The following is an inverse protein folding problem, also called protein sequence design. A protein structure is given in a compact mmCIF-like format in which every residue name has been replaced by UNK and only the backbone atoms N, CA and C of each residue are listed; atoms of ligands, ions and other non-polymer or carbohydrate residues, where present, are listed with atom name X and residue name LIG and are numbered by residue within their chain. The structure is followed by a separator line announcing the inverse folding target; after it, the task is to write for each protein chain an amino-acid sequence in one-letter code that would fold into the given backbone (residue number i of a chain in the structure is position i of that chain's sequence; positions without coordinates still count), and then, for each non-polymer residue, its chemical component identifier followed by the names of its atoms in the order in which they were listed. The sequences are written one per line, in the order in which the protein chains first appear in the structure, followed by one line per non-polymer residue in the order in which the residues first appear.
data_IF_926802624162
#
_entry.id   IF_926802624162
#
_cell.length_a   1.000
_cell.length_b   1.000
_cell.length_c   1.000
_cell.angle_alpha   90.00
_cell.angle_beta   90.00
_cell.angle_gamma   90.00
#
_symmetry.space_group_name_H-M   'P 1'
#
loop_
_entity.id
_entity.type
_entity.pdbx_description
1 polymer ?
#
# COMPACT_ATOMS: atom_id res chain seq x y z
N UNK A 1 -0.89 9.79 -9.06
CA UNK A 1 -1.43 8.91 -8.29
C UNK A 1 -2.89 9.85 -7.49
N UNK A 2 -3.90 10.04 -7.95
CA UNK A 2 -5.48 10.54 -7.31
C UNK A 2 -5.46 10.26 -5.71
N UNK A 3 -4.55 8.51 -5.58
CA UNK A 3 -4.89 8.36 -4.24
C UNK A 3 -3.99 8.90 -3.09
N UNK A 4 -2.85 8.77 -3.26
CA UNK A 4 -1.94 9.52 -2.51
C UNK A 4 -2.26 10.92 -1.47
N UNK A 5 -2.60 11.68 -1.93
CA UNK A 5 -3.02 12.99 -1.10
C UNK A 5 -4.08 12.47 -0.54
N UNK A 6 -5.37 11.80 -0.89
CA UNK A 6 -6.74 11.01 -0.01
C UNK A 6 -5.88 10.19 1.13
N UNK A 7 -4.82 9.41 1.10
CA UNK A 7 -4.19 8.76 2.18
C UNK A 7 -3.62 9.43 3.13
N UNK A 8 -2.16 10.50 2.52
CA UNK A 8 -1.81 11.75 3.66
C UNK A 8 -2.87 12.39 4.39
N UNK A 9 -4.31 13.06 3.60
CA UNK A 9 -5.13 13.63 4.48
C UNK A 9 -5.99 12.59 5.66
N UNK A 10 -5.85 11.31 5.43
CA UNK A 10 -6.67 10.87 6.25
C UNK A 10 -5.80 10.37 7.48
N UNK A 11 -4.66 10.18 7.15
CA UNK A 11 -3.06 9.58 7.97
C UNK A 11 -3.15 10.97 8.95
N UNK A 12 -3.04 12.31 8.59
CA UNK A 12 -3.20 13.64 9.05
C UNK A 12 -4.50 13.53 10.20
N UNK A 13 -5.75 13.16 9.96
CA UNK A 13 -6.48 12.87 11.03
C UNK A 13 -6.56 11.63 11.97
N UNK A 14 -5.10 10.73 11.63
CA UNK A 14 -4.76 9.98 12.97
C UNK A 14 -5.53 8.51 12.38
N UNK A 15 -6.07 8.65 11.37
CA UNK A 15 -6.79 7.05 10.84
C UNK A 15 -5.62 6.40 10.44
N UNK A 16 -5.50 4.82 10.71
CA UNK A 16 -4.87 3.66 10.74
C UNK A 16 -4.30 3.64 8.94
N UNK A 17 -3.52 3.67 8.78
CA UNK A 17 -3.06 3.09 7.40
C UNK A 17 -3.65 1.64 6.93
N UNK A 18 -3.40 0.73 7.85
CA UNK A 18 -4.02 -0.68 7.58
C UNK A 18 -5.82 -0.84 7.38
N UNK A 19 -6.19 0.53 7.80
CA UNK A 19 -7.81 0.39 7.50
C UNK A 19 -8.30 0.86 5.66
N UNK A 20 -6.96 1.84 5.23
CA UNK A 20 -7.35 2.06 3.87
C UNK A 20 -6.57 1.18 3.30
N UNK A 21 -5.60 0.45 3.33
CA UNK A 21 -4.67 -0.67 2.56
C UNK A 21 -5.27 -2.27 2.84
N UNK A 22 -5.87 -2.28 3.70
CA UNK A 22 -6.42 -3.88 3.89
C UNK A 22 -7.16 -4.20 2.50
N UNK A 23 -7.94 -3.25 1.96
CA UNK A 23 -8.66 -3.91 0.42
C UNK A 23 -7.62 -3.73 -0.80
N UNK A 24 -6.33 -2.92 -0.63
CA UNK A 24 -5.11 -3.51 -1.66
C UNK A 24 -4.01 -4.53 -1.94
N UNK A 25 -4.39 -5.16 -0.37
CA UNK A 25 -3.77 -7.02 -0.76
C UNK A 25 -4.02 -7.23 -1.25
N UNK A 26 -5.11 -7.36 -2.02
CA UNK A 26 -5.79 -8.18 -3.37
C UNK A 26 -5.22 -7.62 -4.16
N UNK A 27 -5.03 -6.71 -5.00
CA UNK A 27 -5.10 -6.22 -5.88
C UNK A 27 -3.73 -6.51 -7.18
N UNK A 28 -2.79 -6.95 -6.82
CA UNK A 28 -2.20 -7.61 -7.83
C UNK A 28 -2.13 -9.38 -7.59
N UNK A 29 -3.75 -9.94 -8.10
CA UNK A 29 -3.13 -11.86 -8.16
C UNK A 29 -2.71 -12.09 -9.27
N UNK A 30 -1.71 -12.79 -9.02
CA UNK A 30 -1.33 -13.87 -10.24
C UNK A 30 -0.01 -12.64 -10.89
N UNK A 31 0.57 -11.78 -10.66
CA UNK A 31 1.16 -11.18 -11.11
C UNK A 31 2.81 -11.41 -10.46
N UNK A 32 3.85 -11.32 -11.05
CA UNK A 32 5.31 -11.66 -10.54
C UNK A 32 5.55 -10.23 -9.75
N UNK A 33 6.18 -10.48 -8.36
CA UNK A 33 6.17 -9.53 -7.39
C UNK A 33 5.42 -9.86 -6.40
N UNK A 34 3.85 -10.05 -6.53
CA UNK A 34 2.45 -9.92 -6.08
C UNK A 34 2.30 -10.22 -4.82
N UNK A 35 3.62 -11.95 -4.28
CA UNK A 35 3.95 -12.27 -2.70
C UNK A 35 4.81 -10.66 -1.66
N UNK A 36 5.55 -10.30 -2.46
CA UNK A 36 6.74 -9.56 -2.00
C UNK A 36 5.45 -7.71 -1.92
N UNK A 37 4.52 -7.57 -2.61
CA UNK A 37 3.83 -6.76 -2.77
C UNK A 37 2.82 -7.11 -0.96
N UNK A 38 2.42 -8.31 -1.12
CA UNK A 38 0.95 -8.15 0.38
C UNK A 38 1.81 -8.69 1.64
N UNK A 39 3.27 -8.98 1.17
CA UNK A 39 4.35 -9.23 2.48
C UNK A 39 4.15 -7.34 3.13
N UNK A 40 4.92 -6.74 2.47
CA UNK A 40 5.01 -5.43 2.73
C UNK A 40 4.11 -4.81 3.13
N UNK A 41 2.70 -4.76 2.65
CA UNK A 41 1.35 -4.35 3.40
C UNK A 41 0.88 -4.95 4.80
N UNK A 42 1.10 -6.14 4.69
CA UNK A 42 0.56 -7.06 5.78
C UNK A 42 1.53 -6.69 7.01
N UNK A 43 2.95 -6.61 6.81
CA UNK A 43 3.86 -6.68 8.07
C UNK A 43 4.02 -5.03 8.37
N UNK A 44 3.59 -4.13 7.31
CA UNK A 44 4.04 -2.58 7.72
C UNK A 44 2.72 -1.96 7.75
N UNK A 45 1.49 -2.22 7.27
CA UNK A 45 0.32 -0.75 6.93
C UNK A 45 -0.04 -1.07 8.55
N UNK A 46 -0.25 -1.99 9.91
CA UNK A 46 -0.74 -1.72 10.48
C UNK A 46 0.17 -1.16 12.14
N UNK A 47 1.37 -0.88 11.60
CA UNK A 47 2.59 0.10 12.33
C UNK A 47 1.70 1.40 13.06
N UNK A 48 2.37 1.86 14.02
CA UNK A 48 1.61 3.12 14.50
C UNK A 48 2.04 3.93 13.81
N UNK A 49 3.24 4.06 13.07
CA UNK A 49 3.86 5.03 12.07
C UNK A 49 3.76 4.65 10.59
N UNK A 50 3.10 3.68 10.22
CA UNK A 50 2.89 3.60 8.80
C UNK A 50 2.23 4.36 8.01
N UNK A 51 3.46 5.17 6.53
CA UNK A 51 2.34 6.01 6.08
C UNK A 51 2.43 5.73 4.81
N UNK A 52 2.65 6.68 3.48
CA UNK A 52 2.30 6.28 2.23
C UNK A 52 3.99 5.53 1.98
N UNK A 53 5.09 5.57 2.61
CA UNK A 53 6.20 4.90 2.13
C UNK A 53 5.47 3.97 1.86
N UNK A 54 5.19 3.03 2.96
CA UNK A 54 4.62 1.44 3.05
C UNK A 54 3.59 1.43 1.51
N UNK A 55 3.15 1.81 0.91
CA UNK A 55 2.09 1.72 -0.24
C UNK A 55 3.38 1.94 -1.56
N UNK A 56 4.58 2.88 -0.97
CA UNK A 56 4.96 2.90 -2.59
C UNK A 56 6.46 1.92 -2.53
N UNK A 57 6.46 1.36 -1.42
CA UNK A 57 7.47 -0.19 -1.27
C UNK A 57 6.65 -1.13 -1.74
N UNK A 58 5.41 -1.10 -1.44
CA UNK A 58 4.56 -2.32 -2.15
C UNK A 58 4.40 -2.57 -2.99
N UNK A 59 4.30 -1.18 -4.61
CA UNK A 59 3.72 -0.68 -5.15
C UNK A 59 5.34 -1.46 -6.11
N UNK A 60 6.89 -0.79 -5.38
CA UNK A 60 7.98 -0.76 -6.09
C UNK A 60 8.05 -2.65 -6.01
N UNK A 61 7.56 -3.08 -5.89
CA UNK A 61 7.22 -4.87 -5.28
C UNK A 61 6.76 -5.24 -6.99
N UNK A 62 6.37 -4.65 -7.91
CA UNK A 62 4.96 -4.99 -8.67
C UNK A 62 6.17 -4.44 -10.05
N UNK A 63 5.98 -5.15 -11.25
CA UNK A 63 6.66 -4.43 -12.38
C UNK A 63 6.11 -4.27 -13.06
N UNK A 64 6.21 -3.10 -13.69
CA UNK A 64 5.18 -2.12 -14.21
C UNK A 64 4.16 -1.30 -14.18
N UNK A 65 4.62 -0.87 -13.24
CA UNK A 65 3.09 -1.47 -12.44
C UNK A 65 2.68 0.37 -12.91
N UNK A 66 3.34 1.20 -13.70
CA UNK A 66 2.51 2.17 -14.37
C UNK A 66 1.47 1.96 -15.69
N UNK A 67 2.32 0.65 -16.02
CA UNK A 67 1.14 0.22 -17.40
C UNK A 67 0.33 -0.97 -17.23
N UNK A 68 -0.15 -0.95 -15.99
CA UNK A 68 -1.31 -2.09 -15.51
C UNK A 68 -3.01 -1.09 -15.14
#
# INVERSE_FOLDING_TARGET
LAYRPYVESVLAEGFPLKHLTRHLVGLYHQVPGARQYRRILSERAHLPDADWAVVEDALAAIPNVETL
#
